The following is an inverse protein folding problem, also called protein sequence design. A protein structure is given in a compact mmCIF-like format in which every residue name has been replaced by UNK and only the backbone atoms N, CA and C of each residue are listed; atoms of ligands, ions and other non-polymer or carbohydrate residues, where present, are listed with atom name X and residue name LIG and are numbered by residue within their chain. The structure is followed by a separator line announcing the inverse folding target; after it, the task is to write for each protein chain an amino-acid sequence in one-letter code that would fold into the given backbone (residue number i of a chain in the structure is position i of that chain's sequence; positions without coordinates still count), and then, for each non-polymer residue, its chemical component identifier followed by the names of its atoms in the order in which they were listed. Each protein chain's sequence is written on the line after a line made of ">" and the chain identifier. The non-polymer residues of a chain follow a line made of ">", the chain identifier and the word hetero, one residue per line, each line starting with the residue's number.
data_IF_812075815273
#
_entry.id   IF_812075815273
#
_cell.length_a   1.000
_cell.length_b   1.000
_cell.length_c   1.000
_cell.angle_alpha   90.00
_cell.angle_beta   90.00
_cell.angle_gamma   90.00
#
_symmetry.space_group_name_H-M   'P 1'
#
loop_
_entity.id
_entity.type
_entity.pdbx_description
1 polymer ?
#
# COMPACT_ATOMS: atom_id res chain seq x y z
N UNK A 1 9.47 -12.46 -10.67
CA UNK A 1 9.76 -13.32 -10.37
C UNK A 1 9.37 -13.58 -8.69
N UNK A 2 10.62 -12.67 -8.03
CA UNK A 2 11.10 -12.69 -6.45
C UNK A 2 9.79 -12.76 -5.69
N UNK A 3 8.77 -11.97 -5.90
CA UNK A 3 7.51 -12.02 -4.97
C UNK A 3 6.61 -12.35 -5.43
N UNK A 4 6.57 -13.92 -5.66
CA UNK A 4 5.95 -14.99 -6.46
C UNK A 4 6.69 -15.65 -4.95
N UNK A 5 7.84 -16.33 -4.87
CA UNK A 5 8.47 -16.70 -3.94
C UNK A 5 8.40 -16.63 -2.54
N UNK A 6 8.80 -15.24 -2.44
CA UNK A 6 8.30 -14.59 -0.88
C UNK A 6 6.82 -14.85 0.00
N UNK A 7 5.99 -15.38 -1.18
CA UNK A 7 4.46 -15.00 -0.82
C UNK A 7 4.17 -16.83 -0.55
N UNK A 8 5.00 -17.13 -1.22
CA UNK A 8 4.74 -19.05 -1.44
C UNK A 8 5.00 -19.66 0.06
N UNK A 9 6.56 -18.81 0.40
CA UNK A 9 7.65 -19.14 1.86
C UNK A 9 6.74 -18.81 3.06
N UNK A 10 6.09 -17.88 2.85
CA UNK A 10 5.27 -17.20 4.14
C UNK A 10 3.64 -17.70 4.58
N UNK A 11 2.97 -18.71 3.00
CA UNK A 11 2.30 -19.82 3.04
C UNK A 11 2.38 -21.25 3.65
N UNK A 12 3.96 -21.33 3.11
CA UNK A 12 4.40 -22.70 3.85
C UNK A 12 4.66 -22.71 4.88
N UNK A 13 5.13 -21.76 5.37
CA UNK A 13 5.51 -21.88 6.68
C UNK A 13 3.68 -22.39 8.07
N UNK A 14 2.72 -21.71 7.66
CA UNK A 14 1.40 -21.65 7.89
C UNK A 14 1.30 -23.03 7.88
N UNK A 15 1.44 -23.98 6.97
CA UNK A 15 0.95 -25.24 7.02
C UNK A 15 1.69 -26.18 7.29
N UNK A 16 3.37 -26.07 7.68
CA UNK A 16 4.01 -27.05 8.45
C UNK A 16 3.69 -26.91 10.16
N UNK A 17 3.08 -26.48 10.92
CA UNK A 17 2.99 -26.14 12.28
C UNK A 17 2.45 -26.59 12.87
N UNK A 18 1.15 -27.52 12.45
CA UNK A 18 0.61 -28.32 13.45
C UNK A 18 0.06 -29.96 12.62
N UNK A 19 0.99 -30.66 14.27
CA UNK A 19 0.66 -31.95 14.04
C UNK A 19 1.62 -33.32 13.70
N UNK A 20 2.32 -32.86 15.13
CA UNK A 20 2.65 -34.69 15.17
C UNK A 20 3.78 -34.97 16.48
N UNK A 21 3.49 -34.66 17.26
CA UNK A 21 4.65 -34.87 18.52
C UNK A 21 4.22 -35.07 20.02
N UNK A 22 3.60 -36.44 20.30
CA UNK A 22 3.34 -36.55 21.92
C UNK A 22 4.58 -36.89 22.64
N UNK A 23 5.29 -35.68 23.29
CA UNK A 23 6.18 -36.63 24.58
C UNK A 23 7.21 -35.73 24.88
N UNK A 24 6.99 -35.43 26.62
CA UNK A 24 7.12 -35.56 27.49
C UNK A 24 7.00 -34.59 28.84
N UNK A 25 7.01 -35.20 29.76
CA UNK A 25 6.93 -34.45 31.35
C UNK A 25 8.53 -34.16 31.40
N UNK A 26 8.81 -32.82 31.43
CA UNK A 26 10.24 -32.17 31.94
C UNK A 26 9.76 -31.74 33.10
N UNK A 27 9.79 -32.15 34.87
CA UNK A 27 10.04 -31.42 35.35
C UNK A 27 11.20 -30.27 35.54
N UNK A 28 10.83 -29.22 35.90
CA UNK A 28 11.68 -27.65 36.69
C UNK A 28 13.21 -27.66 36.22
N UNK A 29 13.53 -27.20 34.93
CA UNK A 29 15.04 -26.67 34.98
C UNK A 29 14.56 -24.85 35.27
N UNK A 30 15.08 -24.42 36.06
CA UNK A 30 15.52 -23.12 36.01
C UNK A 30 16.93 -22.72 35.45
N UNK A 31 16.91 -22.23 34.16
CA UNK A 31 17.20 -21.44 32.89
C UNK A 31 17.04 -19.88 32.88
N UNK A 32 17.53 -18.88 33.57
CA UNK A 32 16.89 -17.52 33.26
C UNK A 32 17.68 -16.94 31.79
N UNK A 33 16.82 -16.86 30.56
CA UNK A 33 17.10 -16.21 29.16
C UNK A 33 15.68 -16.18 28.77
N UNK A 34 15.78 -14.94 28.50
CA UNK A 34 14.51 -14.01 27.67
C UNK A 34 13.45 -14.78 27.15
N UNK A 35 12.60 -14.67 28.11
CA UNK A 35 11.13 -14.84 27.35
C UNK A 35 10.31 -13.53 27.59
N UNK A 36 10.07 -12.72 26.82
CA UNK A 36 9.14 -11.47 26.77
C UNK A 36 8.08 -11.69 27.70
N UNK A 37 7.73 -10.73 28.68
CA UNK A 37 6.29 -11.55 29.53
C UNK A 37 5.62 -11.47 28.32
N UNK A 38 3.79 -11.91 28.78
CA UNK A 38 3.26 -11.89 27.33
C UNK A 38 2.55 -10.36 27.08
N UNK A 39 2.60 -9.77 28.28
CA UNK A 39 2.30 -8.40 27.36
C UNK A 39 3.50 -7.55 26.83
N UNK A 40 5.04 -7.99 26.60
CA UNK A 40 5.93 -6.96 26.41
C UNK A 40 5.39 -7.81 24.33
N UNK A 41 5.46 -9.40 24.53
CA UNK A 41 4.99 -10.03 22.91
C UNK A 41 4.06 -9.16 22.65
N UNK A 42 2.80 -8.76 23.35
CA UNK A 42 1.43 -8.03 22.90
C UNK A 42 2.13 -7.04 22.62
N UNK A 43 2.74 -6.22 23.03
CA UNK A 43 3.15 -4.67 22.87
C UNK A 43 4.21 -4.79 21.31
N UNK A 44 5.10 -5.92 21.09
CA UNK A 44 5.83 -6.09 20.10
C UNK A 44 4.96 -6.03 18.91
N UNK A 45 4.08 -7.35 18.92
CA UNK A 45 3.28 -7.52 17.79
C UNK A 45 2.19 -5.94 17.33
N UNK A 46 1.60 -5.81 18.18
CA UNK A 46 1.09 -4.51 18.27
C UNK A 46 1.82 -3.40 16.97
N UNK A 47 3.10 -2.73 18.01
CA UNK A 47 4.05 -2.30 16.86
C UNK A 47 3.98 -2.53 15.67
N UNK A 48 4.40 -3.49 15.28
CA UNK A 48 4.27 -4.34 14.11
C UNK A 48 3.49 -3.91 12.99
N UNK A 49 2.43 -4.24 13.81
CA UNK A 49 0.60 -4.46 12.93
C UNK A 49 0.41 -2.71 12.36
N UNK A 50 0.85 -2.03 13.71
CA UNK A 50 0.94 -0.28 13.69
C UNK A 50 1.30 0.30 12.44
N UNK A 51 2.95 -0.15 12.46
CA UNK A 51 3.97 0.25 10.97
C UNK A 51 3.34 -0.35 9.32
N UNK A 52 2.56 -1.75 9.99
CA UNK A 52 2.29 -2.49 8.65
C UNK A 52 1.16 -1.74 8.33
N UNK A 53 0.23 -1.10 9.14
CA UNK A 53 -1.47 -0.74 8.62
C UNK A 53 -0.83 0.41 8.13
N UNK A 54 0.34 1.41 8.49
CA UNK A 54 1.11 2.56 8.00
C UNK A 54 1.35 2.64 6.46
N UNK A 55 2.36 1.46 6.70
CA UNK A 55 2.59 1.15 5.28
C UNK A 55 1.85 1.00 3.98
N UNK A 56 0.72 0.32 4.74
CA UNK A 56 -0.68 -0.27 3.43
C UNK A 56 -1.10 1.32 3.38
N UNK A 57 -1.66 2.08 4.03
CA UNK A 57 -2.34 3.20 4.15
C UNK A 57 -1.72 4.06 2.75
N UNK A 58 -0.26 4.12 3.03
CA UNK A 58 0.37 4.45 2.11
C UNK A 58 0.29 3.96 0.43
N UNK A 59 0.34 2.58 -0.05
CA UNK A 59 0.08 2.29 -0.55
C UNK A 59 -1.68 2.27 -1.37
N UNK A 60 -2.54 2.28 -0.40
CA UNK A 60 -3.91 2.46 -0.75
C UNK A 60 -3.75 4.22 -1.41
N UNK A 61 -2.94 5.28 -0.69
CA UNK A 61 -3.48 6.48 -1.02
C UNK A 61 -2.58 6.43 -2.29
N UNK A 62 -1.06 6.04 -2.52
CA UNK A 62 -0.68 5.93 -4.31
C UNK A 62 -2.13 5.38 -5.40
N UNK A 63 -2.98 4.13 -4.80
CA UNK A 63 -3.23 3.44 -5.52
C UNK A 63 -4.81 4.08 -6.02
N UNK A 64 -5.07 5.12 -5.07
CA UNK A 64 -6.59 5.87 -5.02
C UNK A 64 -6.27 6.69 -6.24
N UNK A 65 -4.98 7.49 -6.32
CA UNK A 65 -4.66 8.58 -7.14
C UNK A 65 -4.43 7.88 -8.50
N UNK A 66 -4.02 6.67 -8.44
CA UNK A 66 -3.58 6.51 -9.88
C UNK A 66 -5.33 5.85 -10.55
N UNK A 67 -5.67 4.91 -9.79
CA UNK A 67 -7.66 4.59 -10.22
C UNK A 67 -8.33 5.96 -10.23
N UNK A 68 -8.41 7.24 -9.38
CA UNK A 68 -9.23 8.32 -9.50
C UNK A 68 -9.34 8.74 -11.56
N UNK A 69 -8.07 8.64 -11.68
CA UNK A 69 -7.36 9.24 -12.60
C UNK A 69 -8.03 8.47 -13.78
N UNK A 70 -8.08 7.28 -13.92
CA UNK A 70 -9.18 6.37 -14.66
C UNK A 70 -9.62 5.28 -13.99
N UNK A 71 -10.79 5.73 -13.53
CA UNK A 71 -11.88 4.75 -12.85
C UNK A 71 -12.48 3.80 -13.48
N UNK A 72 -12.82 3.29 -14.44
CA UNK A 72 -13.28 2.61 -15.33
C UNK A 72 -11.98 1.49 -15.63
N UNK A 73 -10.76 1.83 -15.00
CA UNK A 73 -9.63 0.96 -15.63
C UNK A 73 -9.60 -0.26 -14.03
N UNK A 74 -9.68 -1.49 -14.43
CA UNK A 74 -9.93 -2.56 -12.99
C UNK A 74 -8.45 -2.92 -13.06
N UNK A 75 -7.54 -3.02 -14.20
CA UNK A 75 -6.10 -2.83 -13.74
C UNK A 75 -5.67 -1.96 -12.73
N UNK A 76 -6.29 -0.71 -12.83
CA UNK A 76 -5.87 0.53 -11.50
C UNK A 76 -6.35 0.00 -10.20
N UNK A 77 -7.60 -1.05 -10.42
CA UNK A 77 -8.69 -0.94 -9.17
C UNK A 77 -8.55 -1.92 -8.51
N UNK A 78 -7.69 -3.08 -9.32
CA UNK A 78 -6.93 -3.91 -8.79
C UNK A 78 -6.12 -4.31 -7.44
N UNK A 79 -5.22 -3.18 -7.43
CA UNK A 79 -3.96 -2.70 -6.29
C UNK A 79 -5.27 -2.09 -5.22
N UNK A 80 -5.48 -1.42 -5.50
CA UNK A 80 -6.66 -0.71 -4.19
C UNK A 80 -7.37 -1.49 -3.54
N UNK A 81 -8.05 -2.29 -4.52
CA UNK A 81 -9.06 -3.42 -3.51
C UNK A 81 -7.89 -4.80 -2.82
N UNK A 82 -6.79 -5.08 -3.34
CA UNK A 82 -5.86 -6.15 -2.42
C UNK A 82 -5.22 -5.38 -0.90
N UNK A 83 -4.85 -3.98 -1.17
CA UNK A 83 -4.97 -3.28 0.02
C UNK A 83 -5.95 -3.01 0.92
N UNK A 84 -7.37 -2.87 0.95
CA UNK A 84 -7.82 -3.09 1.33
C UNK A 84 -8.10 -4.68 2.20
N UNK A 85 -8.06 -5.27 1.20
CA UNK A 85 -7.93 -7.18 1.60
C UNK A 85 -6.54 -7.63 2.69
N UNK A 86 -5.46 -7.10 2.30
CA UNK A 86 -4.32 -6.72 3.37
C UNK A 86 -4.87 -6.56 4.75
N UNK A 87 -5.24 -5.29 4.68
CA UNK A 87 -5.74 -4.55 6.14
C UNK A 87 -6.50 -5.20 6.39
N UNK A 88 -7.78 -5.90 5.83
CA UNK A 88 -8.72 -6.55 6.72
C UNK A 88 -8.20 -8.35 7.25
N UNK A 89 -7.21 -8.43 6.51
CA UNK A 89 -6.39 -9.89 7.46
C UNK A 89 -5.84 -9.36 8.08
N UNK A 90 -4.89 -8.17 8.00
CA UNK A 90 -4.15 -7.89 9.32
C UNK A 90 -4.67 -7.52 10.58
N UNK A 91 -5.72 -6.66 10.39
CA UNK A 91 -6.49 -6.10 11.89
C UNK A 91 -7.16 -7.39 12.32
N UNK A 92 -7.97 -8.75 11.57
CA UNK A 92 -8.27 -9.94 11.85
C UNK A 92 -7.37 -10.24 12.78
N UNK A 93 -6.24 -10.36 12.49
CA UNK A 93 -4.77 -11.28 13.08
C UNK A 93 -4.39 -10.69 14.62
N UNK A 94 -4.74 -9.47 13.95
CA UNK A 94 -4.22 -8.57 16.06
C UNK A 94 -5.69 -8.19 16.54
N UNK A 95 -6.64 -8.54 16.51
CA UNK A 95 -7.98 -8.52 16.99
C UNK A 95 -8.60 -7.06 17.15
N UNK A 96 -8.63 -6.67 15.82
CA UNK A 96 -8.84 -4.75 15.88
C UNK A 96 -10.36 -5.04 14.96
N UNK A 97 -11.48 -6.11 15.51
CA UNK A 97 -12.73 -6.35 14.70
C UNK A 97 -13.29 -4.76 13.76
N UNK A 98 -13.27 -3.31 14.46
CA UNK A 98 -13.92 -1.89 14.16
C UNK A 98 -12.70 -1.80 12.73
N UNK A 99 -11.34 -2.27 12.46
CA UNK A 99 -10.42 -1.78 11.87
C UNK A 99 -10.86 -2.95 10.12
N UNK A 100 -10.86 -3.97 10.94
CA UNK A 100 -11.70 -5.49 9.83
C UNK A 100 -12.71 -4.95 9.57
N UNK A 101 -13.72 -4.68 10.30
CA UNK A 101 -15.57 -4.46 9.44
C UNK A 101 -15.16 -3.48 8.34
N UNK A 102 -14.26 -2.45 8.99
CA UNK A 102 -14.48 -1.22 7.80
C UNK A 102 -13.77 -1.39 6.45
N UNK A 103 -12.17 -2.05 6.74
CA UNK A 103 -12.04 -2.67 5.29
C UNK A 103 -12.56 -3.47 4.42
N UNK A 104 -13.57 -4.55 5.25
CA UNK A 104 -14.34 -5.39 4.18
C UNK A 104 -15.07 -4.90 3.81
N UNK A 105 -15.92 -3.53 4.28
CA UNK A 105 -17.16 -3.07 3.73
C UNK A 105 -16.14 -2.72 2.40
N UNK A 106 -15.02 -1.75 2.30
CA UNK A 106 -14.35 -1.17 0.94
C UNK A 106 -14.28 -2.37 0.25
N UNK A 107 -13.53 -3.09 0.64
CA UNK A 107 -13.17 -4.27 -0.37
C UNK A 107 -14.45 -4.94 -1.31
N UNK A 108 -15.84 -5.02 -0.27
CA UNK A 108 -17.01 -5.68 -0.71
C UNK A 108 -17.45 -4.13 -1.88
N UNK A 109 -17.09 -3.12 -1.51
CA UNK A 109 -17.47 -1.66 -2.23
C UNK A 109 -17.01 -1.95 -4.20
N UNK A 110 -15.58 -2.27 -3.67
CA UNK A 110 -14.54 -2.24 -5.01
C UNK A 110 -14.62 -3.72 -5.53
N UNK A 111 -15.36 -5.16 -4.95
CA UNK A 111 -15.36 -6.13 -5.74
C UNK A 111 -16.76 -5.95 -6.60
N UNK A 112 -17.57 -5.16 -6.15
CA UNK A 112 -18.51 -4.86 -7.29
C UNK A 112 -18.33 -4.07 -8.47
N UNK A 113 -17.64 -3.18 -8.27
CA UNK A 113 -17.39 -2.48 -9.37
C UNK A 113 -16.10 -3.40 -10.16
N UNK A 114 -15.37 -4.18 -9.80
CA UNK A 114 -15.05 -5.50 -10.70
C UNK A 114 -16.19 -6.54 -11.25
N UNK A 115 -16.51 -7.01 -10.57
CA UNK A 115 -17.88 -7.84 -11.29
C UNK A 115 -18.56 -6.94 -12.29
N UNK A 116 -18.89 -5.75 -11.98
CA UNK A 116 -19.14 -4.40 -13.13
C UNK A 116 -20.95 -4.54 -12.96
N UNK A 117 -21.45 -4.80 -11.40
CA UNK A 117 -22.23 -4.73 -10.79
C UNK A 117 -22.58 -2.91 -9.82
N UNK A 118 -21.64 -2.31 -9.89
CA UNK A 118 -21.44 -0.84 -8.96
C UNK A 118 -20.49 0.20 -10.39
N UNK A 119 -21.41 0.60 -11.06
CA UNK A 119 -20.54 1.81 -11.63
C UNK A 119 -19.77 2.50 -10.83
N UNK A 120 -17.96 2.85 -11.70
CA UNK A 120 -17.45 3.55 -10.75
C UNK A 120 -17.72 5.46 -11.02
N UNK A 121 -18.96 5.72 -10.49
CA UNK A 121 -19.18 7.05 -10.98
C UNK A 121 -18.84 7.73 -9.48
N UNK A 122 -18.71 9.16 -9.28
CA UNK A 122 -18.24 10.40 -8.71
C UNK A 122 -18.99 9.89 -7.07
N UNK A 123 -19.88 9.61 -7.03
CA UNK A 123 -20.16 8.85 -5.57
C UNK A 123 -18.82 7.53 -4.66
N UNK A 124 -19.31 6.84 -6.19
CA UNK A 124 -18.47 5.39 -5.70
C UNK A 124 -16.80 5.64 -5.30
N UNK A 125 -16.16 6.92 -6.23
CA UNK A 125 -14.82 7.40 -6.48
C UNK A 125 -14.82 8.15 -4.81
N UNK A 126 -15.80 8.93 -4.65
CA UNK A 126 -15.57 9.89 -3.47
C UNK A 126 -16.09 9.26 -2.29
N UNK A 127 -16.61 8.44 -2.05
CA UNK A 127 -16.64 7.41 -0.57
C UNK A 127 -15.31 6.66 -0.48
N UNK A 128 -14.72 6.03 -1.83
CA UNK A 128 -13.22 5.47 -1.31
C UNK A 128 -12.29 6.38 -0.83
N UNK A 129 -12.77 7.50 -1.65
CA UNK A 129 -11.53 8.26 -1.26
C UNK A 129 -11.85 8.85 0.55
N UNK A 130 -12.78 9.15 0.90
CA UNK A 130 -13.26 9.28 2.39
C UNK A 130 -13.14 8.23 3.21
N UNK A 131 -12.97 7.11 2.60
CA UNK A 131 -12.25 5.68 3.36
C UNK A 131 -11.40 5.57 3.55
N UNK A 132 -10.13 5.98 2.39
CA UNK A 132 -8.63 6.22 2.44
C UNK A 132 -8.31 7.47 3.52
N UNK A 133 -9.10 8.17 3.39
CA UNK A 133 -9.07 9.52 4.46
C UNK A 133 -9.14 8.95 5.80
N UNK A 134 -10.21 8.36 6.14
CA UNK A 134 -10.40 7.32 7.30
C UNK A 134 -9.73 6.34 8.54
N UNK A 135 -9.02 5.41 7.45
CA UNK A 135 -7.81 4.87 7.81
C UNK A 135 -6.91 5.53 8.85
N UNK A 136 -6.48 6.89 9.09
CA UNK A 136 -5.69 7.26 9.79
C UNK A 136 -6.18 7.61 11.02
N UNK A 137 -7.98 8.02 10.97
CA UNK A 137 -8.24 8.06 12.51
C UNK A 137 -8.60 7.26 12.92
N UNK A 138 -9.29 6.01 12.47
CA UNK A 138 -9.43 5.05 12.96
C UNK A 138 -7.73 3.63 13.03
N UNK A 139 -6.55 4.20 13.04
CA UNK A 139 -5.33 3.90 13.42
C UNK A 139 -5.32 4.90 14.67
N UNK A 140 -5.55 6.03 14.31
CA UNK A 140 -5.21 6.72 15.92
C UNK A 140 -5.92 6.60 17.22
N UNK A 141 -7.47 6.09 16.76
CA UNK A 141 -7.87 5.42 18.11
C UNK A 141 -7.67 3.95 18.57
N UNK A 142 -6.80 3.09 17.52
CA UNK A 142 -6.69 2.01 18.10
C UNK A 142 -5.56 2.25 18.80
N UNK A 143 -4.09 3.11 18.23
CA UNK A 143 -3.38 3.73 19.29
C UNK A 143 -3.67 4.40 20.62
N UNK A 144 -4.72 4.57 20.73
CA UNK A 144 -5.14 5.40 22.41
C UNK A 144 -5.21 6.86 22.14
N UNK A 145 -4.77 7.52 20.85
CA UNK A 145 -4.29 8.59 20.66
C UNK A 145 -5.24 9.77 21.00
N UNK A 146 -6.16 9.59 20.40
CA UNK A 146 -7.42 10.17 19.64
C UNK A 146 -8.77 9.48 19.28
N UNK A 147 -10.03 9.93 19.06
CA UNK A 147 -11.13 9.27 18.90
C UNK A 147 -11.10 10.05 17.46
N UNK A 148 -11.98 9.33 16.44
CA UNK A 148 -11.78 9.78 15.17
C UNK A 148 -12.59 11.14 14.91
N UNK A 149 -11.91 11.92 14.49
CA UNK A 149 -12.28 13.25 13.99
C UNK A 149 -13.30 13.55 12.75
N UNK A 150 -13.83 12.37 12.30
CA UNK A 150 -14.83 12.39 11.07
C UNK A 150 -15.47 10.96 11.14
N UNK A 151 -17.24 11.19 10.81
CA UNK A 151 -18.13 10.07 11.38
C UNK A 151 -17.92 8.97 10.40
N UNK A 152 -16.80 8.02 10.92
CA UNK A 152 -16.48 6.58 10.66
C UNK A 152 -17.98 6.02 9.90
N UNK A 153 -19.57 6.02 10.81
CA UNK A 153 -20.37 5.60 11.05
C UNK A 153 -21.26 5.95 9.61
N UNK A 154 -20.93 7.13 9.01
CA UNK A 154 -21.89 7.71 7.76
C UNK A 154 -21.32 7.53 6.79
N UNK A 155 -20.04 7.67 6.76
CA UNK A 155 -18.64 6.62 5.57
C UNK A 155 -19.37 5.00 5.15
N UNK A 156 -19.13 4.23 6.33
CA UNK A 156 -20.04 2.94 6.77
C UNK A 156 -21.18 3.27 5.53
N UNK A 157 -22.05 3.75 6.49
CA UNK A 157 -23.64 3.44 6.01
C UNK A 157 -23.90 4.51 4.46
N UNK A 158 -22.52 5.06 3.85
CA UNK A 158 -22.47 5.70 2.53
C UNK A 158 -22.27 4.37 1.41
N UNK A 159 -21.30 3.52 2.14
CA UNK A 159 -20.65 2.50 1.72
C UNK A 159 -21.78 1.19 1.28
N UNK A 160 -21.90 1.04 2.59
CA UNK A 160 -23.87 0.11 2.25
C UNK A 160 -24.59 0.47 1.39
N UNK A 161 -24.74 1.68 1.24
CA UNK A 161 -26.51 2.31 0.60
C UNK A 161 -25.61 2.21 -0.95
N UNK A 162 -24.20 2.21 -1.44
CA UNK A 162 -24.15 2.00 -2.68
C UNK A 162 -23.80 0.38 -3.01
N UNK A 163 -23.35 -0.46 -2.35
CA UNK A 163 -23.26 -1.57 -2.31
C UNK A 163 -24.48 -1.98 -2.49
N UNK A 164 -25.55 -1.95 -1.89
CA UNK A 164 -27.07 -2.05 -2.20
C UNK A 164 -27.74 -1.50 -3.87
N UNK A 165 -26.60 -0.99 -4.51
CA UNK A 165 -27.02 -0.16 -5.73
C UNK A 165 -27.81 0.63 -5.48
N UNK A 166 -28.24 1.58 -3.81
CA UNK A 166 -29.13 2.64 -4.04
C UNK A 166 -28.69 3.91 -3.98
N UNK A 167 -29.08 4.86 -4.40
CA UNK A 167 -28.77 6.36 -4.46
C UNK A 167 -28.81 7.11 -3.34
N UNK A 168 -27.04 7.21 -3.32
CA UNK A 168 -26.11 7.49 -2.12
C UNK A 168 -25.68 8.74 -2.25
N UNK A 169 -26.03 9.49 -1.68
CA UNK A 169 -25.05 10.88 -1.58
C UNK A 169 -24.18 11.03 -0.99
N UNK A 170 -22.60 11.22 -1.44
CA UNK A 170 -21.01 11.16 -0.44
C UNK A 170 -21.26 12.72 0.41
N UNK A 171 -21.42 13.06 1.48
CA UNK A 171 -21.26 13.74 2.11
C UNK A 171 -20.18 14.24 2.28
N UNK A 172 -19.24 15.38 1.91
CA UNK A 172 -17.83 15.78 2.53
C UNK A 172 -17.54 15.52 3.72
N UNK A 173 -16.26 14.89 4.30
CA UNK A 173 -16.06 14.38 5.45
C UNK A 173 -16.32 15.58 6.22
N UNK A 174 -17.47 15.75 7.10
CA UNK A 174 -17.63 16.60 8.53
C UNK A 174 -16.57 16.33 10.05
N UNK A 175 -16.44 17.39 10.32
CA UNK A 175 -15.82 16.64 11.85
C UNK A 175 -17.02 15.93 12.79
N UNK A 176 -16.72 15.05 13.18
CA UNK A 176 -17.02 14.29 14.04
C UNK A 176 -17.60 15.02 15.10
N UNK A 177 -19.03 15.39 15.11
CA UNK A 177 -20.08 16.21 15.83
C UNK A 177 -20.32 14.93 17.24
N UNK A 178 -19.38 15.12 17.50
CA UNK A 178 -18.94 13.85 19.16
C UNK A 178 -20.55 14.91 20.51
N UNK A 179 -21.52 14.49 20.05
CA UNK A 179 -22.08 14.97 21.53
C UNK A 179 -21.90 15.21 22.87
N UNK A 180 -21.37 16.13 22.84
CA UNK A 180 -20.76 16.77 24.70
C UNK A 180 -19.76 17.23 25.03
N UNK A 181 -19.76 18.32 25.50
CA UNK A 181 -19.25 19.00 26.40
C UNK A 181 -17.64 19.99 26.12
N UNK A 182 -17.76 21.05 25.81
CA UNK A 182 -16.76 21.94 25.84
C UNK A 182 -15.05 21.59 25.85
N UNK A 183 -15.37 22.60 24.65
CA UNK A 183 -13.85 23.61 24.14
C UNK A 183 -14.65 24.80 23.29
N UNK A 184 -14.88 25.75 23.45
CA UNK A 184 -15.34 26.98 22.83
C UNK A 184 -13.45 27.59 22.86
N UNK A 185 -13.18 28.31 21.77
CA UNK A 185 -11.87 28.29 21.40
C UNK A 185 -11.03 27.14 20.90
N UNK A 186 -10.69 27.34 19.90
CA UNK A 186 -9.89 28.07 18.77
C UNK A 186 -9.93 27.84 17.55
N UNK A 187 -11.11 28.05 16.89
CA UNK A 187 -11.57 27.92 15.62
C UNK A 187 -10.81 29.23 14.27
N UNK A 188 -9.83 29.67 14.16
CA UNK A 188 -9.33 30.38 12.81
C UNK A 188 -7.56 30.51 12.78
N UNK A 189 -7.22 29.76 12.16
CA UNK A 189 -5.73 29.70 11.58
C UNK A 189 -5.57 28.37 10.56
N UNK A 190 -5.10 28.02 9.54
CA UNK A 190 -4.50 29.01 8.51
C UNK A 190 -4.74 27.71 7.11
N UNK A 191 -5.41 28.17 6.69
CA UNK A 191 -5.05 27.25 4.86
C UNK A 191 -4.33 27.96 3.86
N UNK A 192 -2.73 27.84 4.63
CA UNK A 192 -1.80 28.05 3.59
C UNK A 192 -0.64 27.46 3.38
N UNK A 193 -0.58 26.04 2.55
CA UNK A 193 0.58 25.46 2.19
C UNK A 193 0.58 24.65 1.01
N UNK A 194 -0.26 25.26 -0.12
CA UNK A 194 -0.38 24.45 -1.43
C UNK A 194 0.74 25.35 -2.47
N UNK A 195 1.46 26.17 -2.29
CA UNK A 195 2.35 26.99 -3.03
C UNK A 195 4.16 26.61 -2.76
N UNK A 196 4.45 25.65 -1.74
CA UNK A 196 5.74 25.26 -1.69
C UNK A 196 6.31 23.88 -2.19
N UNK A 197 4.94 23.20 -3.08
CA UNK A 197 5.36 21.88 -3.69
C UNK A 197 5.55 22.51 -5.37
N UNK A 198 5.21 23.32 -5.60
CA UNK A 198 5.50 24.18 -7.02
C UNK A 198 6.85 24.41 -7.75
N UNK A 199 7.74 25.27 -6.24
CA UNK A 199 8.93 25.34 -6.54
C UNK A 199 10.25 24.54 -6.38
N UNK A 200 9.74 23.50 -5.94
CA UNK A 200 10.72 21.95 -5.62
C UNK A 200 11.04 21.59 -6.98
N UNK A 201 10.07 21.32 -7.99
CA UNK A 201 9.84 21.15 -9.08
C UNK A 201 10.86 21.56 -10.22
N UNK A 202 11.28 23.06 -10.16
CA UNK A 202 11.66 23.75 -10.79
C UNK A 202 12.99 23.99 -11.09
N UNK A 203 13.83 23.37 -9.99
CA UNK A 203 15.46 22.93 -9.47
C UNK A 203 16.06 21.94 -9.69
N UNK A 204 15.54 21.05 -10.33
CA UNK A 204 16.02 19.70 -10.97
C UNK A 204 16.21 19.55 -11.96
N UNK A 205 15.70 20.84 -13.19
CA UNK A 205 15.87 20.85 -14.50
C UNK A 205 17.22 21.74 -14.56
N UNK A 206 17.97 22.47 -14.12
CA UNK A 206 18.92 23.02 -14.68
C UNK A 206 20.52 22.45 -14.33
N UNK A 207 20.26 21.48 -13.73
CA UNK A 207 21.88 20.70 -13.44
C UNK A 207 22.39 19.55 -14.48
N UNK A 208 21.34 19.49 -15.97
CA UNK A 208 21.57 18.83 -16.65
C UNK A 208 22.37 19.73 -17.69
N UNK A 209 22.60 20.88 -17.86
CA UNK A 209 22.91 21.97 -19.00
C UNK A 209 24.35 22.28 -18.79
N UNK A 210 24.78 21.73 -17.84
CA UNK A 210 26.27 22.40 -17.83
C UNK A 210 27.57 21.37 -18.10
N UNK A 211 27.22 20.84 -19.32
CA UNK A 211 28.56 19.70 -20.06
C UNK A 211 28.68 20.49 -21.07
N UNK A 212 28.79 21.10 -21.71
CA UNK A 212 29.20 21.96 -23.04
C UNK A 212 30.06 23.29 -22.99
N UNK A 213 31.15 22.97 -22.84
CA UNK A 213 32.23 23.83 -23.94
C UNK A 213 33.98 23.66 -23.19
N UNK A 214 34.47 23.62 -24.40
CA UNK A 214 36.17 23.54 -24.02
C UNK A 214 36.81 21.87 -24.15
N UNK A 215 37.16 21.89 -25.68
CA UNK A 215 38.30 22.42 -26.51
C UNK A 215 39.44 21.12 -26.10
N UNK A 216 39.86 20.83 -26.81
CA UNK A 216 41.59 20.41 -27.37
C UNK A 216 42.33 19.06 -27.81
N UNK A 217 43.04 19.09 -28.54
CA UNK A 217 43.90 17.98 -29.40
C UNK A 217 43.82 17.25 -30.19
N UNK A 218 44.13 17.04 -31.46
CA UNK A 218 44.31 16.56 -32.53
C UNK A 218 45.52 16.05 -32.24
N UNK A 219 45.54 14.87 -33.10
CA UNK A 219 47.45 14.28 -33.32
C UNK A 219 47.04 12.66 -34.08
N UNK A 220 47.44 12.60 -35.15
CA UNK A 220 46.92 12.11 -36.02
C UNK A 220 48.04 10.04 -36.02
N UNK A 221 47.43 9.14 -36.74
CA UNK A 221 48.51 8.33 -37.18
C UNK A 221 47.25 7.07 -37.71
N UNK A 222 46.79 6.57 -38.87
CA UNK A 222 47.63 5.79 -39.88
C UNK A 222 47.44 4.46 -39.55
N UNK A 223 46.70 3.62 -40.34
CA UNK A 223 46.93 2.56 -40.58
C UNK A 223 45.24 2.02 -41.76
N UNK A 224 45.00 2.18 -42.91
CA UNK A 224 45.29 1.26 -44.34
C UNK A 224 44.40 0.16 -43.52
N UNK A 225 43.44 -0.47 -44.27
CA UNK A 225 43.29 -0.15 -45.94
C UNK A 225 43.35 -1.84 -46.20
N UNK A 226 42.63 -2.17 -47.25
CA UNK A 226 42.38 -3.22 -48.37
C UNK A 226 42.03 -4.21 -47.31
N UNK A 227 41.07 -5.38 -48.20
CA UNK A 227 40.25 -5.72 -49.29
C UNK A 227 40.32 -7.25 -49.44
N UNK A 228 39.10 -7.82 -49.70
CA UNK A 228 39.09 -8.81 -50.46
C UNK A 228 40.26 -10.33 -50.65
N UNK A 229 39.69 -11.44 -50.26
CA UNK A 229 39.32 -12.82 -51.07
C UNK A 229 39.31 -14.02 -50.65
N UNK A 230 37.90 -14.45 -51.02
CA UNK A 230 37.75 -15.78 -50.96
C UNK A 230 38.84 -16.61 -52.31
N UNK A 231 38.93 -17.82 -52.39
CA UNK A 231 38.09 -18.68 -51.86
C UNK A 231 39.07 -20.20 -51.54
N UNK A 232 38.11 -21.34 -51.43
CA UNK A 232 38.68 -22.41 -51.99
C UNK A 232 38.29 -23.91 -51.08
N UNK A 233 37.62 -24.72 -52.02
CA UNK A 233 36.77 -26.14 -51.23
C UNK A 233 37.65 -26.83 -50.99
N UNK A 234 37.15 -27.89 -50.30
CA UNK A 234 37.60 -29.26 -50.19
C UNK A 234 38.05 -30.00 -48.87
N UNK A 235 37.17 -30.92 -48.42
CA UNK A 235 36.62 -32.23 -48.98
C UNK A 235 37.72 -33.36 -48.65
N UNK A 236 37.27 -34.07 -47.48
CA UNK A 236 37.93 -35.38 -46.77
C UNK A 236 37.50 -35.75 -46.04
N UNK A 237 36.08 -36.55 -45.58
CA UNK A 237 36.37 -38.35 -45.49
C UNK A 237 37.09 -38.75 -44.40
N UNK A 238 35.82 -39.43 -43.31
CA UNK A 238 35.91 -40.43 -42.83
C UNK A 238 36.47 -40.99 -41.72
N UNK A 239 36.19 -42.20 -40.89
CA UNK A 239 36.46 -43.09 -39.79
C UNK A 239 36.18 -42.19 -38.46
N UNK A 240 35.60 -43.09 -37.94
CA UNK A 240 34.82 -44.44 -38.09
C UNK A 240 33.78 -44.43 -36.26
#
# INVERSE_FOLDING_TARGET
>A
MIYVLVTLIALSLVALGLWLGRRQNRPNQARGGRGGSVDEVDDELRGVFINEVKSEIGNLRRNLMLWKAAPTNLGRLMPLRRSFHTLKGSSRMVGVPALGDFNARFERLLDRVIDKSLNPDPPVVAVVEQAVGALPELLAQYEGIRSPRVDIAAIMKTADRLIKSERAVVRPLRPSTASGSDYAGTAAALVLGSAAAAQLAAEQSELQSGVASGEGGYESSSYGGDAAAAPDSGGTSGVD
#
